data_IF_273728703878
#
_entry.id   IF_273728703878
#
_cell.length_a   1.000
_cell.length_b   1.000
_cell.length_c   1.000
_cell.angle_alpha   90.00
_cell.angle_beta   90.00
_cell.angle_gamma   90.00
#
_symmetry.space_group_name_H-M   'P 1'
#
loop_
_entity.id
_entity.type
_entity.pdbx_description
1 polymer ?
#
# COMPACT_ATOMS: atom_id res chain seq x y z
N UNK A 1 12.20 -11.16 -12.11
CA UNK A 1 11.88 -10.29 -11.94
C UNK A 1 10.59 -10.61 -11.31
N UNK A 2 10.34 -10.34 -10.02
CA UNK A 2 9.18 -10.28 -9.38
C UNK A 2 8.11 -9.12 -9.76
N UNK A 3 8.23 -8.36 -10.82
CA UNK A 3 7.21 -7.27 -11.18
C UNK A 3 5.88 -7.69 -11.25
N UNK A 4 5.59 -8.21 -10.50
CA UNK A 4 3.73 -8.08 -10.21
C UNK A 4 4.01 -8.05 -8.67
N UNK A 5 4.91 -8.29 -7.88
CA UNK A 5 4.28 -8.63 -6.47
C UNK A 5 4.90 -7.13 -5.46
N UNK A 6 3.62 -6.11 -4.95
CA UNK A 6 3.35 -5.40 -4.20
C UNK A 6 4.61 -5.58 -3.15
N UNK A 7 5.64 -4.30 -3.25
CA UNK A 7 6.54 -4.54 -1.99
C UNK A 7 6.30 -3.34 -1.27
N UNK A 8 5.08 -2.78 -1.47
CA UNK A 8 4.99 -1.01 -0.28
C UNK A 8 3.68 -1.28 0.22
N UNK A 9 3.32 -0.84 0.68
CA UNK A 9 1.85 -0.81 1.01
C UNK A 9 1.31 0.50 2.32
N UNK A 10 0.15 1.33 1.88
CA UNK A 10 -0.02 2.62 2.80
C UNK A 10 -0.66 2.81 4.11
N UNK A 11 -0.15 2.52 4.93
CA UNK A 11 -0.42 2.26 6.33
C UNK A 11 -1.62 3.66 7.02
N UNK A 12 -1.19 4.55 6.38
CA UNK A 12 -2.34 5.69 7.02
C UNK A 12 -3.43 5.40 6.85
N UNK A 13 -4.03 5.92 8.35
CA UNK A 13 -5.07 5.52 9.15
C UNK A 13 -6.76 6.11 7.75
N UNK A 14 -6.06 7.57 7.83
CA UNK A 14 -7.06 8.23 7.04
C UNK A 14 -7.48 7.80 5.49
N UNK A 15 -6.17 7.22 4.99
CA UNK A 15 -6.24 6.31 3.81
C UNK A 15 -7.00 4.84 3.71
N UNK A 16 -6.68 4.22 4.46
CA UNK A 16 -7.41 2.71 4.88
C UNK A 16 -8.67 3.05 4.61
N UNK A 17 -9.23 3.46 5.50
CA UNK A 17 -11.32 4.00 5.52
C UNK A 17 -11.28 4.86 4.71
N UNK A 18 -10.61 5.54 3.43
CA UNK A 18 -10.95 5.99 2.42
C UNK A 18 -10.91 4.98 0.70
N UNK A 19 -12.32 5.02 0.32
CA UNK A 19 -12.56 4.25 -0.76
C UNK A 19 -11.66 5.18 -2.17
N UNK A 20 -10.96 4.20 -3.23
CA UNK A 20 -10.27 5.00 -4.33
C UNK A 20 -11.23 5.92 -5.25
N UNK A 21 -10.77 6.84 -5.92
CA UNK A 21 -11.49 7.04 -6.62
C UNK A 21 -12.14 6.84 -7.82
N UNK A 22 -11.42 5.62 -8.55
CA UNK A 22 -11.60 4.19 -9.27
C UNK A 22 -11.01 3.13 -8.63
N UNK A 23 -11.22 1.69 -9.26
CA UNK A 23 -11.27 0.51 -9.17
C UNK A 23 -9.15 0.71 -9.49
N UNK A 24 -8.73 0.96 -10.42
CA UNK A 24 -7.13 0.44 -11.24
C UNK A 24 -6.65 2.06 -10.15
N UNK A 25 -6.54 2.97 -9.65
CA UNK A 25 -6.05 3.89 -8.58
C UNK A 25 -5.65 3.12 -7.41
N UNK A 26 -5.42 2.03 -6.92
CA UNK A 26 -5.19 1.89 -5.71
C UNK A 26 -3.40 1.69 -5.95
N UNK A 27 -3.00 1.20 -7.08
CA UNK A 27 -1.44 0.63 -7.48
C UNK A 27 -0.79 1.87 -7.65
N UNK A 28 0.23 2.24 -7.29
CA UNK A 28 1.41 2.79 -7.82
C UNK A 28 2.71 2.45 -7.71
N UNK A 29 4.04 2.99 -8.24
CA UNK A 29 5.03 2.51 -7.89
C UNK A 29 5.59 3.51 -6.92
N UNK A 30 6.50 3.22 -5.98
CA UNK A 30 6.60 3.53 -4.77
C UNK A 30 8.38 4.62 -5.39
N UNK A 31 8.38 5.53 -4.64
CA UNK A 31 9.58 6.12 -4.76
C UNK A 31 10.92 5.47 -4.68
N UNK A 32 11.28 4.79 -3.77
CA UNK A 32 12.03 3.51 -3.71
C UNK A 32 12.03 2.38 -4.93
N UNK A 33 11.02 2.94 -5.66
CA UNK A 33 10.59 1.39 -6.98
C UNK A 33 10.13 0.63 -6.53
N UNK A 34 9.71 0.04 -7.55
CA UNK A 34 8.71 -1.29 -7.20
C UNK A 34 6.80 -1.20 -6.71
N UNK A 35 6.10 -1.98 -6.70
CA UNK A 35 4.59 -1.94 -6.83
C UNK A 35 4.65 -1.61 -5.30
N UNK A 36 3.22 -0.44 -5.31
CA UNK A 36 3.05 -0.16 -3.76
C UNK A 36 1.45 0.13 -3.94
N UNK A 37 0.83 -0.31 -2.69
CA UNK A 37 -0.74 -0.31 -2.79
C UNK A 37 -1.01 0.82 -2.07
N UNK A 38 -2.08 1.60 -2.65
CA UNK A 38 -2.66 2.91 -1.12
C UNK A 38 -3.69 2.59 -1.66
N UNK A 39 -4.78 2.17 -0.16
CA UNK A 39 -6.85 1.46 -0.60
C UNK A 39 -7.08 3.20 -1.01
N UNK A 40 -7.01 4.41 -0.84
CA UNK A 40 -7.60 5.83 -0.72
C UNK A 40 -7.07 5.90 -2.15
N UNK A 41 -6.25 5.31 -2.95
CA UNK A 41 -5.39 5.90 -3.95
C UNK A 41 -4.93 7.12 -4.28
N UNK A 42 -4.49 7.76 -2.85
CA UNK A 42 -4.24 8.63 -2.53
C UNK A 42 -2.86 9.12 -3.58
N UNK A 43 -2.46 10.62 -4.18
CA UNK A 43 -0.62 10.64 -4.91
C UNK A 43 -0.07 10.86 -3.89
N UNK A 44 -0.58 11.46 -2.73
CA UNK A 44 0.36 12.18 -1.08
C UNK A 44 0.33 11.57 -0.01
N UNK A 45 0.72 12.20 0.97
CA UNK A 45 0.83 11.91 2.23
C UNK A 45 0.73 10.53 2.82
N UNK A 46 1.67 9.86 2.34
CA UNK A 46 1.70 8.20 2.36
C UNK A 46 2.44 7.84 3.61
N UNK A 47 2.37 7.03 4.48
CA UNK A 47 3.07 6.16 5.61
C UNK A 47 3.16 4.95 4.87
N UNK A 48 4.66 4.89 4.63
CA UNK A 48 4.37 3.06 3.52
C UNK A 48 4.97 2.65 4.58
N UNK A 49 4.79 0.88 4.41
CA UNK A 49 5.61 -0.08 5.21
C UNK A 49 5.48 -1.16 3.89
N UNK A 50 6.61 -1.72 4.35
CA UNK A 50 7.47 -2.51 3.48
C UNK A 50 7.20 -4.13 3.72
N UNK A 51 6.57 -4.59 2.84
CA UNK A 51 5.45 -6.04 2.91
C UNK A 51 6.80 -7.08 2.41
N UNK A 52 7.81 -6.94 1.87
CA UNK A 52 8.25 -8.18 1.17
C UNK A 52 8.18 -8.41 0.11
N UNK A 53 7.10 -8.45 -0.65
CA UNK A 53 6.18 -8.75 -2.08
C UNK A 53 5.34 -9.51 -1.55
N UNK A 54 4.49 -8.94 -1.82
CA UNK A 54 2.76 -9.68 -1.89
C UNK A 54 1.70 -9.68 -3.16
N UNK A 55 1.11 -10.32 -3.55
CA UNK A 55 0.27 -10.44 -4.38
C UNK A 55 -0.79 -9.88 -4.12
N UNK A 56 -1.66 -9.25 -5.24
CA UNK A 56 -2.60 -8.22 -4.89
C UNK A 56 -3.86 -9.12 -3.60
N UNK A 57 -4.30 -10.55 -4.56
CA UNK A 57 -4.80 -11.56 -3.76
C UNK A 57 -4.56 -12.12 -2.18
N UNK A 58 -2.93 -11.65 -1.41
CA UNK A 58 -2.79 -11.35 -0.84
C UNK A 58 -3.16 -10.77 0.56
N UNK A 59 -3.20 -9.15 -0.57
CA UNK A 59 -3.68 -8.25 0.83
C UNK A 59 -4.67 -8.47 1.74
N UNK A 60 -5.48 -9.27 0.90
CA UNK A 60 -6.93 -9.47 1.97
C UNK A 60 -6.43 -10.73 3.32
N UNK A 61 -5.57 -11.09 3.07
CA UNK A 61 -5.24 -12.11 4.51
C UNK A 61 -3.82 -11.72 4.57
N UNK A 62 -3.53 -10.49 4.19
CA UNK A 62 -2.23 -9.72 5.00
C UNK A 62 -2.66 -9.00 6.25
N UNK A 63 -1.61 -8.93 7.44
CA UNK A 63 -1.75 -8.71 8.65
C UNK A 63 -1.32 -6.81 8.01
N UNK A 64 -1.74 -6.26 8.10
CA UNK A 64 -2.05 -4.47 8.13
C UNK A 64 -1.01 -4.11 9.20
N UNK A 65 0.28 -3.40 9.44
CA UNK A 65 0.33 -2.55 10.87
C UNK A 65 -0.48 -1.74 10.55
N UNK A 66 -0.72 -1.14 11.82
CA UNK A 66 -0.81 0.48 11.99
C UNK A 66 -0.49 1.50 12.46
N UNK A 67 -0.95 2.67 11.84
CA UNK A 67 0.31 3.70 11.77
C UNK A 67 1.16 3.70 13.15
N UNK A 68 0.78 3.65 14.07
CA UNK A 68 1.77 4.12 15.00
C UNK A 68 2.53 2.64 15.26
N UNK A 69 2.66 1.51 14.54
CA UNK A 69 3.35 0.58 14.62
C UNK A 69 4.89 1.07 13.46
N UNK A 70 4.54 2.24 13.00
CA UNK A 70 5.56 2.40 11.79
C UNK A 70 5.92 3.78 11.95
N UNK A 71 5.19 4.64 12.21
CA UNK A 71 5.46 6.22 12.65
C UNK A 71 6.56 6.36 13.81
N UNK A 72 7.85 5.44 13.83
CA UNK A 72 8.24 5.30 15.18
C UNK A 72 9.38 6.32 15.30
#
# INVERSE_FOLDING_TARGET
MDGGLIQWICVRDAHRHTPPPDQSTPFNIHEEGGWAYCPAGATQNHLWYRTGGITRAGLDRFRWPREDEVDR
#
